data_IF_878232313913
#
_entry.id   IF_878232313913
#
_cell.length_a   1.000
_cell.length_b   1.000
_cell.length_c   1.000
_cell.angle_alpha   90.00
_cell.angle_beta   90.00
_cell.angle_gamma   90.00
#
_symmetry.space_group_name_H-M   'P 1'
#
loop_
_entity.id
_entity.type
_entity.pdbx_description
1 polymer ?
#
# COMPACT_ATOMS: atom_id res chain seq x y z
N UNK A 1 -44.43 13.37 5.94
CA UNK A 1 -44.32 13.36 4.58
C UNK A 1 -43.33 12.42 4.49
N UNK A 2 -43.43 11.23 3.32
CA UNK A 2 -42.68 9.91 3.59
C UNK A 2 -41.65 10.27 2.38
N UNK A 3 -40.00 10.01 3.05
CA UNK A 3 -39.21 10.01 1.75
C UNK A 3 -39.32 9.58 0.91
N UNK A 4 -38.86 9.59 -0.14
CA UNK A 4 -38.61 8.76 -1.42
C UNK A 4 -37.39 7.80 -1.36
N UNK A 5 -37.65 6.79 -2.53
CA UNK A 5 -36.50 5.76 -2.43
C UNK A 5 -34.96 6.32 -2.75
N UNK A 6 -34.78 7.74 -3.42
CA UNK A 6 -34.21 8.47 -4.17
C UNK A 6 -33.50 8.99 -2.79
N UNK A 7 -33.48 9.98 -1.74
CA UNK A 7 -33.70 10.34 -0.98
C UNK A 7 -32.79 9.70 -0.02
N UNK A 8 -33.35 8.15 0.24
CA UNK A 8 -32.12 7.17 1.37
C UNK A 8 -30.93 6.75 -0.03
N UNK A 9 -31.36 6.89 -1.58
CA UNK A 9 -30.38 6.25 -2.05
C UNK A 9 -29.12 7.00 -2.03
N UNK A 10 -29.11 8.40 -1.73
CA UNK A 10 -27.90 9.80 -1.40
C UNK A 10 -27.62 9.71 -0.45
N UNK A 11 -28.25 9.60 0.49
CA UNK A 11 -28.03 9.27 2.08
C UNK A 11 -27.39 8.33 2.19
N UNK A 12 -27.26 7.22 1.54
CA UNK A 12 -26.32 5.97 1.73
C UNK A 12 -25.02 6.57 0.92
N UNK A 13 -24.90 6.57 -0.35
CA UNK A 13 -23.47 7.63 -1.07
C UNK A 13 -22.87 7.91 -0.27
N UNK A 14 -23.94 9.38 0.74
CA UNK A 14 -22.96 10.21 1.35
C UNK A 14 -22.27 9.72 3.02
N UNK A 15 -22.81 8.42 3.09
CA UNK A 15 -22.65 8.01 4.51
C UNK A 15 -21.12 7.27 4.58
N UNK A 16 -20.83 6.51 3.67
CA UNK A 16 -19.88 5.25 3.05
C UNK A 16 -18.37 6.40 2.94
N UNK A 17 -18.15 7.68 2.67
CA UNK A 17 -17.24 8.27 2.10
C UNK A 17 -16.61 9.18 2.91
N UNK A 18 -16.49 8.67 4.63
CA UNK A 18 -16.03 9.44 5.83
C UNK A 18 -14.62 8.99 5.98
N UNK A 19 -13.92 7.51 5.07
CA UNK A 19 -12.51 7.22 4.91
C UNK A 19 -11.95 7.99 4.02
N UNK A 20 -11.17 9.16 4.47
CA UNK A 20 -10.07 9.63 3.38
C UNK A 20 -9.41 8.74 2.32
N UNK A 21 -9.88 8.61 1.23
CA UNK A 21 -9.83 7.72 0.16
C UNK A 21 -8.03 8.53 -0.31
N UNK A 22 -7.04 7.73 0.37
CA UNK A 22 -5.52 7.70 -0.55
C UNK A 22 -5.82 7.11 -1.75
N UNK A 23 -4.82 7.48 -2.58
CA UNK A 23 -4.68 7.53 -4.16
C UNK A 23 -3.30 7.16 -4.41
N UNK A 24 -2.65 6.89 -3.18
CA UNK A 24 -1.59 6.70 -3.03
C UNK A 24 -0.82 5.44 -2.78
N UNK A 25 0.13 4.61 -3.50
CA UNK A 25 0.97 3.11 -3.10
C UNK A 25 2.16 3.25 -2.66
N UNK A 26 2.81 2.85 -1.98
CA UNK A 26 3.85 2.74 -1.76
C UNK A 26 4.46 1.40 -1.53
N UNK A 27 5.45 0.95 -2.82
CA UNK A 27 5.80 -0.60 -3.18
C UNK A 27 7.12 -0.69 -3.04
N UNK A 28 7.76 -1.47 -2.46
CA UNK A 28 8.94 -1.95 -2.31
C UNK A 28 9.44 -3.45 -2.84
N UNK A 29 8.58 -4.18 -2.98
CA UNK A 29 8.69 -5.34 -3.68
C UNK A 29 8.33 -5.76 -4.95
N UNK A 30 7.94 -6.96 -5.02
CA UNK A 30 7.21 -7.72 -6.37
C UNK A 30 6.63 -6.74 -7.77
N UNK A 31 5.78 -5.65 -6.61
CA UNK A 31 4.77 -4.62 -7.03
C UNK A 31 5.25 -3.32 -8.30
N UNK A 32 6.88 -3.27 -7.88
CA UNK A 32 7.85 -2.37 -8.35
C UNK A 32 8.25 -2.36 -9.69
N UNK A 33 8.07 -1.46 -10.74
CA UNK A 33 8.29 -1.40 -12.19
C UNK A 33 9.26 -2.49 -12.77
N UNK A 34 8.88 -3.44 -13.10
CA UNK A 34 9.79 -4.11 -14.31
C UNK A 34 10.34 -5.50 -13.48
N UNK A 35 9.54 -5.99 -12.02
CA UNK A 35 9.02 -6.59 -11.53
C UNK A 35 8.19 -7.57 -11.65
N UNK A 36 8.44 -9.09 -11.15
CA UNK A 36 7.11 -10.25 -11.66
C UNK A 36 5.52 -9.66 -11.23
N UNK A 37 5.32 -8.78 -10.48
CA UNK A 37 3.91 -8.49 -9.99
C UNK A 37 3.46 -6.99 -10.41
N UNK A 38 3.90 -6.16 -11.39
CA UNK A 38 4.12 -4.80 -11.80
C UNK A 38 2.64 -4.86 -12.82
N UNK A 39 2.28 -5.75 -13.30
CA UNK A 39 1.13 -5.65 -14.20
C UNK A 39 0.11 -5.08 -13.66
N UNK A 40 -0.05 -5.37 -12.17
CA UNK A 40 -1.38 -4.66 -11.42
C UNK A 40 -1.51 -3.32 -11.57
N UNK A 41 -0.39 -2.37 -11.74
CA UNK A 41 0.14 -0.84 -11.19
C UNK A 41 0.57 -0.50 -12.98
N UNK A 42 0.64 -1.20 -13.85
CA UNK A 42 0.52 -0.80 -14.90
C UNK A 42 -0.11 0.34 -15.60
N UNK A 43 0.88 1.34 -15.99
CA UNK A 43 0.36 2.27 -16.57
C UNK A 43 -0.28 3.09 -15.55
N UNK A 44 0.21 3.14 -14.71
CA UNK A 44 0.12 4.21 -13.26
C UNK A 44 1.26 5.20 -13.36
N UNK A 45 0.96 6.47 -12.68
CA UNK A 45 2.30 7.26 -12.83
C UNK A 45 3.20 6.66 -11.55
N UNK A 46 4.38 6.66 -11.10
CA UNK A 46 4.92 6.64 -10.00
C UNK A 46 6.38 7.44 -10.29
N UNK A 47 6.55 7.78 -8.58
CA UNK A 47 8.13 8.03 -8.78
C UNK A 47 8.92 7.39 -7.60
N UNK A 48 10.02 7.44 -7.24
CA UNK A 48 10.98 7.15 -6.68
C UNK A 48 10.87 7.96 -5.19
N UNK A 49 10.70 7.08 -4.38
CA UNK A 49 10.91 6.98 -3.00
C UNK A 49 11.65 6.23 -2.00
N UNK A 50 11.51 7.08 -0.79
CA UNK A 50 12.39 6.32 0.49
C UNK A 50 11.49 6.13 1.56
N UNK A 51 11.20 5.26 2.25
CA UNK A 51 10.26 4.99 3.59
C UNK A 51 11.26 4.98 4.47
N UNK A 52 11.92 5.82 5.42
CA UNK A 52 12.81 5.82 6.74
C UNK A 52 12.16 4.75 7.56
N UNK A 53 13.05 4.83 8.59
CA UNK A 53 13.01 4.10 10.08
C UNK A 53 12.27 2.39 9.82
N UNK A 54 13.28 1.72 8.63
CA UNK A 54 12.62 0.50 7.78
C UNK A 54 13.87 0.19 7.33
N UNK A 55 14.22 -1.52 7.32
CA UNK A 55 14.96 -2.22 6.60
C UNK A 55 14.44 -3.18 5.34
N UNK A 56 14.33 -3.47 4.57
CA UNK A 56 14.01 -4.58 3.48
C UNK A 56 14.56 -6.18 4.07
N UNK A 57 13.37 -7.14 4.49
CA UNK A 57 14.33 -8.55 4.03
C UNK A 57 13.65 -9.38 3.01
N UNK A 58 14.93 -10.31 3.01
CA UNK A 58 14.62 -10.99 1.07
C UNK A 58 15.24 -12.42 2.19
N UNK A 59 14.56 -13.54 2.74
CA UNK A 59 14.94 -14.57 3.10
C UNK A 59 14.87 -15.04 1.96
N UNK A 60 16.34 -16.30 1.90
CA UNK A 60 16.30 -16.98 0.29
C UNK A 60 14.80 -17.84 0.20
N UNK A 61 14.50 -18.68 1.40
CA UNK A 61 13.31 -19.51 1.53
C UNK A 61 11.69 -18.71 0.98
N UNK A 62 11.60 -17.63 0.62
CA UNK A 62 10.55 -16.49 0.64
C UNK A 62 10.81 -15.80 -0.42
N UNK A 63 9.75 -16.11 -1.63
CA UNK A 63 10.31 -15.98 -2.58
C UNK A 63 10.06 -13.81 -3.09
N UNK A 64 9.58 -13.66 -1.88
CA UNK A 64 9.27 -12.27 -1.58
C UNK A 64 9.54 -11.77 -0.56
N UNK A 65 10.29 -9.95 -1.11
CA UNK A 65 10.46 -9.24 0.23
C UNK A 65 9.50 -8.94 1.24
N UNK A 66 10.21 -8.59 2.57
CA UNK A 66 8.74 -7.52 3.55
C UNK A 66 9.82 -6.54 4.14
N UNK A 67 9.27 -5.37 4.70
CA UNK A 67 9.90 -4.74 5.63
C UNK A 67 9.95 -4.77 6.93
N UNK A 68 10.44 -4.55 8.31
CA UNK A 68 10.80 -4.35 9.49
C UNK A 68 11.18 -2.99 10.09
N UNK A 69 10.86 -2.88 11.24
CA UNK A 69 10.86 -1.23 11.57
C UNK A 69 12.71 -1.60 12.33
N UNK A 70 13.33 -0.29 11.73
CA UNK A 70 14.56 0.04 11.52
C UNK A 70 15.20 1.56 11.69
N UNK A 71 14.88 2.04 13.20
CA UNK A 71 15.61 3.23 13.46
C UNK A 71 16.79 3.98 11.88
N UNK A 72 17.64 2.84 11.58
CA UNK A 72 18.67 3.61 11.07
C UNK A 72 18.99 3.17 9.83
N UNK A 73 18.00 2.60 9.30
CA UNK A 73 17.75 1.97 8.08
C UNK A 73 16.83 2.95 6.97
N UNK A 74 16.75 2.77 6.36
CA UNK A 74 15.84 2.97 4.57
C UNK A 74 15.35 1.98 3.80
N UNK A 75 14.49 2.42 3.45
CA UNK A 75 14.16 1.72 2.14
C UNK A 75 13.65 2.31 1.28
N UNK A 76 14.62 2.06 -0.28
CA UNK A 76 14.15 2.56 -1.65
C UNK A 76 12.85 1.75 -1.77
N UNK A 77 11.93 2.60 -2.54
CA UNK A 77 10.62 1.74 -3.63
C UNK A 77 10.23 2.73 -4.55
N UNK A 78 9.15 2.79 -4.94
CA UNK A 78 8.12 3.61 -5.41
C UNK A 78 6.82 3.86 -4.95
N UNK A 79 6.35 4.84 -4.99
CA UNK A 79 4.61 5.67 -4.89
C UNK A 79 4.02 5.80 -6.24
N UNK A 80 3.17 4.95 -6.25
CA UNK A 80 2.41 4.93 -7.34
C UNK A 80 1.12 6.10 -7.07
N UNK A 81 0.67 7.09 -8.05
CA UNK A 81 -0.46 7.72 -7.93
C UNK A 81 -1.78 7.49 -8.56
N UNK A 82 -2.75 7.87 -8.57
CA UNK A 82 -3.61 7.19 -9.10
C UNK A 82 -4.45 5.99 -9.00
N UNK A 83 -4.21 5.21 -8.04
CA UNK A 83 -4.54 3.94 -7.18
C UNK A 83 -5.73 3.87 -7.07
N UNK A 84 -6.50 3.27 -7.74
CA UNK A 84 -8.07 2.99 -7.83
C UNK A 84 -8.42 1.83 -6.50
N UNK A 85 -9.63 2.06 -6.04
CA UNK A 85 -10.00 0.85 -5.24
C UNK A 85 -10.59 -0.35 -5.97
N UNK A 86 -10.79 -1.00 -6.96
CA UNK A 86 -10.21 -1.68 -7.55
C UNK A 86 -8.60 -2.29 -7.51
N UNK A 87 -8.02 -1.73 -7.60
CA UNK A 87 -6.57 -2.03 -7.63
C UNK A 87 -5.88 -2.25 -6.24
N UNK A 88 -6.44 -1.72 -5.48
CA UNK A 88 -6.21 -1.55 -4.04
C UNK A 88 -6.47 -3.40 -3.46
N UNK A 89 -7.84 -3.67 -4.25
CA UNK A 89 -8.67 -4.65 -3.34
C UNK A 89 -8.23 -5.94 -4.57
N UNK A 90 -7.68 -5.86 -5.40
CA UNK A 90 -6.80 -6.69 -5.88
C UNK A 90 -5.41 -7.24 -5.44
N UNK A 91 -4.83 -6.31 -5.04
CA UNK A 91 -3.74 -6.21 -4.18
C UNK A 91 -3.85 -6.68 -2.72
N UNK A 92 -4.57 -6.34 -1.85
CA UNK A 92 -5.16 -6.64 -0.42
C UNK A 92 -5.32 -8.60 -0.58
N UNK A 93 -5.78 -8.46 -2.12
CA UNK A 93 -5.73 -10.22 -2.19
C UNK A 93 -5.02 -10.91 -2.18
N UNK A 94 -3.91 -10.24 -2.91
CA UNK A 94 -3.16 -10.74 -3.11
C UNK A 94 -1.67 -11.27 -2.40
N UNK A 95 -1.43 -9.88 -1.56
CA UNK A 95 -1.02 -9.79 0.06
C UNK A 95 -1.44 -10.75 1.29
N UNK A 96 -2.60 -10.90 1.40
CA UNK A 96 -3.79 -11.84 1.81
C UNK A 96 -3.77 -10.68 3.25
N UNK A 97 -4.33 -9.35 2.90
CA UNK A 97 -4.42 -8.63 4.06
C UNK A 97 -5.42 -9.00 4.96
N UNK A 98 -4.47 -8.51 6.48
CA UNK A 98 -5.32 -8.94 7.72
C UNK A 98 -4.72 -10.54 8.58
N UNK A 99 -3.80 -10.94 7.33
CA UNK A 99 -2.94 -12.24 7.78
C UNK A 99 -1.53 -12.18 7.20
N UNK A 100 -1.11 -12.53 6.19
CA UNK A 100 0.16 -12.32 5.81
C UNK A 100 0.95 -10.30 6.04
N UNK A 101 0.02 -9.50 5.45
CA UNK A 101 0.49 -8.59 5.60
C UNK A 101 -0.77 -7.14 5.97
N UNK A 102 -0.81 -6.47 6.69
CA UNK A 102 -1.53 -5.23 6.71
C UNK A 102 -1.42 -3.94 5.63
N UNK A 103 -2.12 -3.57 5.41
CA UNK A 103 -2.24 -2.14 5.13
C UNK A 103 -2.43 -1.11 5.70
N UNK A 104 -1.23 -0.25 5.84
CA UNK A 104 -0.54 0.91 6.49
C UNK A 104 -0.54 2.02 6.18
N UNK A 105 -0.84 3.11 6.45
CA UNK A 105 -0.61 4.47 6.11
C UNK A 105 1.23 4.59 6.19
N UNK A 106 1.86 5.59 5.88
CA UNK A 106 3.58 5.81 5.71
C UNK A 106 3.51 7.07 5.55
N UNK A 107 4.79 7.54 5.80
CA UNK A 107 5.11 8.81 5.17
C UNK A 107 6.42 8.82 4.64
N UNK A 108 6.36 8.82 3.31
CA UNK A 108 7.74 8.48 2.11
C UNK A 108 8.38 10.06 1.53
N UNK A 109 9.75 9.51 1.72
CA UNK A 109 10.14 10.95 1.59
C UNK A 109 10.49 10.49 -0.69
N UNK A 110 9.79 11.88 -1.51
CA UNK A 110 9.92 11.57 -2.73
C UNK A 110 11.56 12.18 -3.48
N UNK A 111 11.78 12.23 -4.23
CA UNK A 111 13.25 12.25 -4.95
C UNK A 111 13.22 14.44 -4.69
N UNK A 112 12.18 15.04 -4.53
CA UNK A 112 12.14 16.56 -4.29
C UNK A 112 12.12 17.21 -3.10
N UNK A 113 12.54 16.38 -2.06
CA UNK A 113 12.65 16.46 -0.94
C UNK A 113 11.10 16.54 -0.08
N UNK A 114 9.85 16.03 -0.47
CA UNK A 114 8.91 15.91 -0.14
C UNK A 114 8.75 15.22 0.72
N UNK A 115 8.00 15.31 1.71
CA UNK A 115 6.86 13.97 2.35
C UNK A 115 5.22 13.78 1.63
N UNK A 116 5.30 12.61 1.27
CA UNK A 116 3.75 11.91 1.17
C UNK A 116 3.26 11.31 1.80
N UNK A 117 2.11 10.91 2.08
CA UNK A 117 1.51 9.74 2.76
C UNK A 117 1.10 8.89 1.63
N UNK A 118 1.12 7.32 1.67
CA UNK A 118 1.01 6.15 1.23
C UNK A 118 0.57 5.07 1.66
N UNK A 119 -0.48 4.60 0.86
CA UNK A 119 -0.55 3.43 1.79
C UNK A 119 0.93 2.21 1.42
N UNK A 120 1.05 1.86 2.16
CA UNK A 120 2.09 0.08 2.24
C UNK A 120 1.57 -1.12 2.89
N UNK A 121 2.19 -2.25 2.51
CA UNK A 121 2.07 -3.36 3.08
C UNK A 121 2.81 -3.64 4.01
N UNK A 122 2.88 -4.21 5.47
CA UNK A 122 3.93 -3.74 6.28
C UNK A 122 3.58 -5.17 6.85
N UNK A 123 4.39 -6.40 6.58
CA UNK A 123 3.99 -7.81 7.02
C UNK A 123 3.55 -8.13 8.57
N UNK A 124 2.41 -9.06 8.72
CA UNK A 124 2.11 -9.37 9.99
C UNK A 124 3.17 -10.11 11.04
N UNK A 125 3.19 -10.64 12.45
CA UNK A 125 4.12 -10.91 12.97
C UNK A 125 4.36 -12.49 12.76
N UNK A 126 3.66 -12.99 12.16
CA UNK A 126 3.62 -14.38 12.02
C UNK A 126 4.27 -14.42 10.58
N UNK A 127 4.27 -13.36 9.29
CA UNK A 127 5.36 -13.05 8.58
C UNK A 127 6.22 -13.04 9.00
N UNK A 128 7.36 -11.87 10.04
CA UNK A 128 7.81 -11.92 10.48
C UNK A 128 8.62 -13.17 11.62
N UNK A 129 7.79 -13.69 12.46
CA UNK A 129 8.46 -14.64 13.23
C UNK A 129 9.41 -15.77 12.37
N UNK A 130 8.64 -16.42 11.42
CA UNK A 130 8.96 -17.37 10.51
C UNK A 130 10.03 -16.97 9.37
N UNK A 131 10.25 -15.82 9.19
CA UNK A 131 11.58 -15.63 8.42
C UNK A 131 12.31 -14.31 8.67
N UNK A 132 12.51 -13.79 9.94
CA UNK A 132 13.42 -13.17 10.19
C UNK A 132 14.60 -13.85 11.28
#
# INVERSE_FOLDING_TARGET
MKMTKEDNKNRNQNHRNNYQKFDKLFVYGTLQQGLSRNDILKGLQYKKAILPNHRKVSPPSLGFPFIIRDKSSQVSGEVYFGVEQSIIEEIDNIEREGFLYYRILVKVKINDGNELEAYTYYPSDYLIQNYT
#
